data_IF_358626481667
#
_entry.id   IF_358626481667
#
_cell.length_a   1.000
_cell.length_b   1.000
_cell.length_c   1.000
_cell.angle_alpha   90.00
_cell.angle_beta   90.00
_cell.angle_gamma   90.00
#
_symmetry.space_group_name_H-M   'P 1'
#
loop_
_entity.id
_entity.type
_entity.pdbx_description
1 polymer ?
#
# COMPACT_ATOMS: atom_id res chain seq x y z
N UNK A 1 33.59 -38.40 -13.13
CA UNK A 1 32.25 -38.21 -13.14
C UNK A 1 31.78 -37.34 -12.72
N UNK A 2 30.80 -36.22 -13.29
CA UNK A 2 30.27 -35.12 -13.06
C UNK A 2 29.64 -34.67 -11.66
N UNK A 3 30.09 -34.39 -10.81
CA UNK A 3 29.05 -34.58 -9.14
C UNK A 3 28.82 -33.58 -8.58
N UNK A 4 29.08 -32.50 -9.19
CA UNK A 4 29.27 -30.99 -8.25
C UNK A 4 28.82 -29.59 -9.63
N UNK A 5 27.84 -30.16 -10.33
CA UNK A 5 27.23 -28.47 -11.12
C UNK A 5 25.68 -28.72 -11.08
N UNK A 6 24.94 -29.19 -9.35
CA UNK A 6 23.77 -28.95 -9.65
C UNK A 6 23.50 -27.77 -7.89
N UNK A 7 24.10 -27.65 -7.05
CA UNK A 7 24.08 -27.20 -5.75
C UNK A 7 24.08 -25.87 -6.05
N UNK A 8 24.05 -25.18 -6.94
CA UNK A 8 24.55 -23.54 -6.85
C UNK A 8 23.45 -22.92 -7.11
N UNK A 9 22.22 -23.28 -8.10
CA UNK A 9 20.92 -22.81 -8.23
C UNK A 9 19.40 -22.46 -7.39
N UNK A 10 19.93 -23.16 -5.99
CA UNK A 10 18.93 -23.04 -5.15
C UNK A 10 18.73 -21.77 -4.10
N UNK A 11 20.36 -21.54 -3.92
CA UNK A 11 20.15 -20.43 -3.10
C UNK A 11 20.25 -19.00 -3.77
N UNK A 12 20.43 -18.70 -5.08
CA UNK A 12 20.14 -17.32 -5.57
C UNK A 12 18.49 -17.22 -5.67
N UNK A 13 17.22 -18.13 -5.95
CA UNK A 13 16.36 -17.75 -5.87
C UNK A 13 15.58 -17.12 -4.65
N UNK A 14 16.90 -17.55 -3.03
CA UNK A 14 15.35 -17.10 -2.16
C UNK A 14 16.15 -15.90 -1.83
N UNK A 15 17.20 -15.23 -2.23
CA UNK A 15 17.01 -13.94 -1.96
C UNK A 15 16.73 -12.82 -2.73
N UNK A 16 15.74 -13.11 -3.92
CA UNK A 16 14.87 -12.37 -4.63
C UNK A 16 13.43 -11.87 -4.36
N UNK A 17 13.53 -12.24 -3.58
CA UNK A 17 12.20 -11.73 -2.23
C UNK A 17 12.91 -10.65 -0.80
N UNK A 18 13.98 -10.05 -0.99
CA UNK A 18 13.95 -9.33 0.04
C UNK A 18 13.37 -8.22 -0.48
N UNK A 19 12.21 -7.71 0.47
CA UNK A 19 11.81 -6.22 0.54
C UNK A 19 11.22 -5.39 -0.43
N UNK A 20 10.05 -5.71 -0.63
CA UNK A 20 9.36 -4.44 -1.18
C UNK A 20 8.66 -3.55 0.28
N UNK A 21 9.80 -2.97 0.87
CA UNK A 21 9.99 -2.31 1.54
C UNK A 21 8.39 -1.13 0.94
N UNK A 22 7.05 -1.18 1.14
CA UNK A 22 6.32 -0.54 0.78
C UNK A 22 6.91 1.09 1.58
N UNK A 23 7.46 2.11 0.81
CA UNK A 23 8.02 3.17 0.63
C UNK A 23 6.91 3.58 2.07
N UNK A 24 7.29 4.69 2.71
CA UNK A 24 6.41 5.26 3.96
C UNK A 24 6.15 6.78 2.89
N UNK A 25 6.16 6.72 2.18
CA UNK A 25 5.76 7.98 1.34
C UNK A 25 4.32 7.87 1.06
N UNK A 26 3.46 8.95 1.62
CA UNK A 26 1.94 9.02 1.17
C UNK A 26 1.97 8.69 -0.03
N UNK A 27 0.96 8.48 -0.87
CA UNK A 27 0.24 8.44 -2.30
C UNK A 27 -0.37 9.94 -2.38
N UNK A 28 0.41 10.79 -3.60
CA UNK A 28 -0.31 11.60 -4.01
C UNK A 28 -2.25 11.55 -4.19
N UNK A 29 -2.82 12.54 -3.65
CA UNK A 29 -3.99 12.95 -3.70
C UNK A 29 -4.42 14.41 -4.68
N UNK A 30 -5.26 14.16 -5.39
CA UNK A 30 -6.09 15.17 -6.58
C UNK A 30 -6.64 16.35 -5.68
N UNK A 31 -7.86 15.72 -4.60
CA UNK A 31 -8.18 16.54 -3.94
C UNK A 31 -8.43 15.75 -2.06
N UNK A 32 -8.93 16.68 -1.50
CA UNK A 32 -9.06 16.11 0.37
C UNK A 32 -7.56 15.87 0.67
N UNK A 33 -7.25 14.67 1.96
CA UNK A 33 -6.03 14.67 2.44
C UNK A 33 -6.00 13.64 2.93
N UNK A 34 -4.51 12.67 2.97
CA UNK A 34 -4.96 11.74 3.15
C UNK A 34 -3.74 11.06 4.65
N UNK A 35 -4.44 10.85 5.58
CA UNK A 35 -4.07 10.63 6.91
C UNK A 35 -3.56 8.64 7.21
N UNK A 36 -2.06 8.83 7.57
CA UNK A 36 -1.22 7.68 7.84
C UNK A 36 -1.58 7.21 8.78
N UNK A 37 -2.48 6.17 9.32
CA UNK A 37 -1.54 5.43 10.41
C UNK A 37 -0.89 4.29 10.81
N UNK A 38 0.30 4.49 11.17
CA UNK A 38 1.70 3.34 10.85
C UNK A 38 1.29 2.44 11.37
N UNK A 39 1.67 1.13 11.06
CA UNK A 39 1.79 -0.03 12.03
C UNK A 39 0.51 -0.09 12.64
N UNK A 40 -0.50 -0.06 12.24
CA UNK A 40 -2.00 -0.25 12.82
C UNK A 40 -1.95 -1.15 13.67
N UNK A 41 -2.32 -1.51 14.74
CA UNK A 41 -2.26 -2.82 15.51
C UNK A 41 -3.86 -3.54 15.29
N UNK A 42 -3.80 -5.05 15.00
CA UNK A 42 -4.52 -5.78 15.04
C UNK A 42 -4.97 -6.63 15.77
N UNK A 43 -6.15 -7.11 16.37
CA UNK A 43 -5.71 -8.99 17.68
C UNK A 43 -5.76 -9.90 16.45
N UNK A 44 -6.05 -9.69 15.19
CA UNK A 44 -6.45 -10.80 14.35
C UNK A 44 -5.01 -11.02 13.36
N UNK A 45 -4.08 -10.15 12.69
CA UNK A 45 -3.31 -9.98 11.89
C UNK A 45 -2.05 -9.33 12.34
N UNK A 46 -1.29 -9.25 11.37
CA UNK A 46 -0.10 -8.95 11.82
C UNK A 46 -0.28 -6.90 11.54
N UNK A 47 0.24 -6.24 11.91
CA UNK A 47 0.55 -4.41 12.03
C UNK A 47 0.49 -4.08 10.85
N UNK A 48 -0.14 -3.25 10.40
CA UNK A 48 -0.52 -2.72 9.30
C UNK A 48 -0.25 -1.02 8.92
N UNK A 49 -0.18 -0.17 7.84
CA UNK A 49 -0.53 0.96 7.82
C UNK A 49 -2.34 1.04 7.28
N UNK A 50 -2.48 1.86 7.67
CA UNK A 50 -3.78 2.15 7.19
C UNK A 50 -3.89 3.71 6.83
N UNK A 51 -4.82 3.69 5.84
CA UNK A 51 -4.47 5.44 5.17
C UNK A 51 -6.44 5.72 5.26
N UNK A 52 -6.78 6.57 5.69
CA UNK A 52 -8.14 7.66 5.41
C UNK A 52 -8.00 9.00 4.92
N UNK A 53 -8.32 8.41 3.64
CA UNK A 53 -8.96 10.07 3.13
C UNK A 53 -10.27 10.49 3.43
N UNK A 54 -9.77 11.96 3.78
CA UNK A 54 -10.74 12.92 4.13
C UNK A 54 -11.24 13.76 3.12
N UNK A 55 -12.17 13.79 2.58
CA UNK A 55 -12.66 14.66 1.45
C UNK A 55 -12.09 16.31 2.27
N UNK A 56 -12.07 17.51 1.27
CA UNK A 56 -11.63 18.95 1.44
C UNK A 56 -12.95 19.52 2.67
N UNK A 57 -14.00 19.09 2.45
CA UNK A 57 -14.96 19.78 3.12
C UNK A 57 -14.66 19.21 4.82
N UNK A 58 -13.97 17.69 5.00
CA UNK A 58 -14.37 16.91 6.54
C UNK A 58 -14.18 18.23 7.41
N UNK A 59 -14.91 17.84 8.69
CA UNK A 59 -14.83 18.44 9.71
C UNK A 59 -15.24 17.90 11.24
N UNK A 60 -14.63 17.53 12.16
CA UNK A 60 -14.92 16.67 12.84
C UNK A 60 -16.05 16.50 13.70
N UNK A 61 -16.75 17.60 13.65
CA UNK A 61 -18.19 17.81 14.61
C UNK A 61 -19.11 17.33 13.35
N UNK A 62 -18.93 16.44 12.31
CA UNK A 62 -19.82 15.82 11.39
C UNK A 62 -19.61 14.65 11.04
N UNK A 63 -20.90 14.10 11.09
CA UNK A 63 -20.80 12.72 10.72
C UNK A 63 -20.73 12.05 9.36
N UNK A 64 -19.22 11.72 9.05
CA UNK A 64 -20.02 10.84 7.44
C UNK A 64 -20.43 9.31 7.38
N UNK A 65 -20.45 8.66 6.08
CA UNK A 65 -20.98 8.05 5.74
C UNK A 65 -19.43 7.48 5.49
N UNK A 66 -19.07 5.98 5.46
CA UNK A 66 -17.24 5.77 5.33
C UNK A 66 -17.39 4.11 4.00
N UNK A 67 -16.81 4.51 3.26
CA UNK A 67 -16.65 3.01 2.81
C UNK A 67 -15.01 2.96 3.04
N UNK A 68 -14.65 1.35 2.79
CA UNK A 68 -13.52 0.65 3.39
C UNK A 68 -13.43 0.14 2.19
N UNK A 69 -11.99 0.60 1.52
CA UNK A 69 -11.53 -0.23 0.22
C UNK A 69 -9.88 -1.54 0.49
N UNK A 70 -10.54 -2.27 0.46
CA UNK A 70 -8.98 -2.63 0.75
C UNK A 70 -7.67 -3.08 -0.24
N UNK A 71 -7.61 -2.37 -1.67
CA UNK A 71 -6.91 -2.52 -2.58
C UNK A 71 -5.90 -2.01 -2.54
N UNK A 72 -5.96 0.12 -1.72
CA UNK A 72 -5.37 0.78 -0.91
C UNK A 72 -4.17 0.96 -1.65
N UNK A 73 -3.06 0.44 -2.11
CA UNK A 73 -2.24 0.84 -3.27
C UNK A 73 -2.61 1.42 -4.31
N UNK A 74 -3.76 0.99 -4.70
CA UNK A 74 -4.34 1.53 -6.47
C UNK A 74 -5.22 2.73 -6.47
N UNK A 75 -5.70 3.28 -5.23
CA UNK A 75 -5.81 4.18 -5.00
C UNK A 75 -6.29 5.34 -5.12
N UNK A 76 -5.21 6.31 -5.02
CA UNK A 76 -5.08 7.91 -5.35
C UNK A 76 -4.09 7.97 -6.35
N UNK A 77 -2.29 7.02 -6.22
CA UNK A 77 -1.26 7.75 -7.44
C UNK A 77 -0.85 6.40 -8.17
N UNK A 78 -1.17 6.21 -9.44
CA UNK A 78 -0.97 5.71 -10.69
C UNK A 78 0.29 6.00 -10.76
N UNK A 79 1.08 6.78 -10.37
CA UNK A 79 2.93 6.75 -10.53
C UNK A 79 3.50 5.62 -9.52
N UNK A 80 2.55 5.56 -8.46
CA UNK A 80 3.35 4.64 -7.77
C UNK A 80 2.75 3.21 -7.91
N UNK A 81 1.60 3.08 -8.57
CA UNK A 81 1.39 1.22 -9.11
C UNK A 81 2.29 0.68 -10.19
N UNK A 82 2.43 -0.56 -10.21
CA UNK A 82 2.50 -1.34 -11.25
C UNK A 82 2.69 -1.26 -12.53
N UNK A 83 1.03 -0.90 -12.70
CA UNK A 83 0.61 -1.29 -14.19
C UNK A 83 0.22 0.82 -14.36
N UNK A 84 0.65 1.53 -13.87
CA UNK A 84 0.22 2.89 -14.15
C UNK A 84 -1.18 3.46 -14.32
N UNK A 85 -1.99 2.70 -13.23
CA UNK A 85 -3.20 2.67 -13.45
C UNK A 85 -3.63 2.84 -11.89
N UNK A 86 -4.87 3.72 -11.71
CA UNK A 86 -5.51 3.70 -10.14
C UNK A 86 -6.75 4.04 -10.05
N UNK A 87 -7.89 3.79 -9.10
CA UNK A 87 -9.37 3.89 -9.20
C UNK A 87 -9.44 5.27 -9.53
N UNK A 88 -9.14 6.23 -9.08
CA UNK A 88 -9.10 7.78 -8.96
C UNK A 88 -10.24 8.36 -8.31
N UNK A 89 -10.31 7.17 -6.75
CA UNK A 89 -11.27 7.81 -5.73
C UNK A 89 -11.23 8.98 -5.50
N UNK A 90 -10.57 9.60 -5.57
CA UNK A 90 -10.11 10.86 -5.02
C UNK A 90 -10.74 12.48 -6.19
N UNK A 91 -11.21 11.75 -6.94
CA UNK A 91 -11.51 12.58 -8.03
C UNK A 91 -13.36 12.60 -8.51
N UNK A 92 -13.35 13.85 -8.98
CA UNK A 92 -14.57 13.86 -9.49
C UNK A 92 -15.22 14.19 -11.35
#
# INVERSE_FOLDING_TARGET
MKKHLLFGFFLSFWFLFLAHSQTNALPRVNNGTLVRHVDFSSEHIAARNIDVWLPDNYSPNQRYKVLYMHDGQMLFDANTTWNKQEWGVDET
#
